data_IF_752527798555
#
_entry.id   IF_752527798555
#
_cell.length_a   1.000
_cell.length_b   1.000
_cell.length_c   1.000
_cell.angle_alpha   90.00
_cell.angle_beta   90.00
_cell.angle_gamma   90.00
#
_symmetry.space_group_name_H-M   'P 1'
#
loop_
_entity.id
_entity.type
_entity.pdbx_description
1 polymer ?
#
# COMPACT_ATOMS: atom_id res chain seq x y z
N UNK A 1 25.63 -6.60 11.13
CA UNK A 1 25.68 -5.55 11.86
C UNK A 1 23.70 -6.03 12.12
N UNK A 2 23.08 -5.64 12.79
CA UNK A 2 21.36 -5.56 13.06
C UNK A 2 20.32 -4.65 12.26
N UNK A 3 19.38 -4.65 12.32
CA UNK A 3 18.25 -3.67 11.39
C UNK A 3 18.49 -2.20 12.30
N UNK A 4 18.02 -2.33 13.60
CA UNK A 4 18.81 -1.28 14.78
C UNK A 4 19.59 0.11 14.09
N UNK A 5 20.86 -0.55 13.91
CA UNK A 5 22.15 -0.38 13.43
C UNK A 5 22.35 0.17 12.21
N UNK A 6 21.52 -0.41 11.30
CA UNK A 6 21.46 -0.36 9.48
C UNK A 6 20.17 0.99 9.65
N UNK A 7 19.33 1.33 10.50
CA UNK A 7 18.77 2.48 10.47
C UNK A 7 19.13 3.49 10.87
N UNK A 8 19.87 3.48 11.58
CA UNK A 8 20.90 4.35 11.91
C UNK A 8 21.52 5.61 10.84
N UNK A 9 22.58 4.28 10.48
CA UNK A 9 23.18 4.95 8.90
C UNK A 9 22.13 5.24 7.81
N UNK A 10 20.76 4.71 7.73
CA UNK A 10 19.98 5.33 6.91
C UNK A 10 19.48 6.56 7.15
N UNK A 11 19.21 6.89 8.63
CA UNK A 11 19.22 7.91 8.90
C UNK A 11 20.25 9.02 8.67
N UNK A 12 21.53 8.51 8.63
CA UNK A 12 22.43 10.01 8.38
C UNK A 12 22.73 9.78 6.73
N UNK A 13 22.61 8.98 5.86
CA UNK A 13 23.02 8.82 4.70
C UNK A 13 22.17 8.79 3.66
N UNK A 14 20.96 8.64 4.30
CA UNK A 14 19.94 8.43 3.11
C UNK A 14 18.64 9.04 3.24
N UNK A 15 18.45 10.10 4.35
CA UNK A 15 17.32 10.84 5.37
C UNK A 15 17.34 12.08 4.18
N UNK A 16 19.09 12.66 4.69
CA UNK A 16 19.36 13.81 4.18
C UNK A 16 19.17 14.00 2.90
N UNK A 17 18.86 13.19 2.04
CA UNK A 17 18.91 13.14 0.25
C UNK A 17 17.46 13.14 0.01
N UNK A 18 16.44 12.57 0.76
CA UNK A 18 15.13 12.10 0.28
C UNK A 18 14.31 13.62 0.79
N UNK A 19 15.26 14.52 2.28
CA UNK A 19 13.90 15.31 2.58
C UNK A 19 14.58 16.41 1.41
N UNK A 20 16.06 16.96 1.10
CA UNK A 20 16.28 17.54 -0.27
C UNK A 20 15.28 17.48 -1.38
N UNK A 21 14.42 16.24 -1.77
CA UNK A 21 13.68 15.87 -2.79
C UNK A 21 12.02 15.87 -2.11
N UNK A 22 11.88 16.41 -1.14
CA UNK A 22 10.32 16.50 -0.82
C UNK A 22 9.87 15.30 0.23
N UNK A 23 10.46 14.66 0.16
CA UNK A 23 9.84 13.79 1.10
C UNK A 23 10.25 13.96 2.31
N UNK A 24 9.53 13.91 3.52
CA UNK A 24 8.83 13.43 5.02
C UNK A 24 9.17 12.16 5.51
N UNK A 25 9.16 11.80 6.57
CA UNK A 25 9.98 10.70 7.67
C UNK A 25 11.11 10.29 7.78
N UNK A 26 11.56 8.96 8.20
CA UNK A 26 12.90 9.19 8.72
C UNK A 26 12.96 7.23 9.03
N UNK A 27 14.42 7.25 9.18
CA UNK A 27 15.06 5.55 9.23
C UNK A 27 14.52 4.57 7.96
N UNK A 28 13.54 4.35 8.23
CA UNK A 28 12.89 3.26 7.80
C UNK A 28 11.69 3.97 6.68
N UNK A 29 10.45 4.33 6.89
CA UNK A 29 9.43 4.85 6.39
C UNK A 29 9.49 6.17 5.74
N UNK A 30 9.63 6.56 4.67
CA UNK A 30 9.64 7.58 3.90
C UNK A 30 7.99 7.84 3.26
N UNK A 31 7.27 9.15 3.01
CA UNK A 31 6.18 9.55 2.15
C UNK A 31 6.80 11.35 1.45
N UNK A 32 5.93 11.24 0.57
CA UNK A 32 5.69 12.52 0.00
C UNK A 32 4.30 12.98 -0.65
N UNK A 33 3.53 14.23 -0.31
CA UNK A 33 2.06 14.13 -0.74
C UNK A 33 2.43 15.01 -2.05
N UNK A 34 1.92 14.60 -2.60
CA UNK A 34 1.60 15.31 -4.20
C UNK A 34 0.08 16.40 -4.24
N UNK A 35 0.63 17.84 -4.83
CA UNK A 35 -0.82 18.56 -4.95
C UNK A 35 -1.89 17.63 -5.58
N UNK A 36 -1.71 16.47 -5.79
CA UNK A 36 -2.85 15.91 -6.68
C UNK A 36 -3.34 14.35 -5.98
N UNK A 37 -3.42 14.99 -4.88
CA UNK A 37 -3.69 13.83 -3.76
C UNK A 37 -2.61 12.24 -3.61
N UNK A 38 -1.88 12.19 -4.15
CA UNK A 38 -1.13 11.17 -4.53
C UNK A 38 -0.24 11.06 -3.58
N UNK A 39 -0.48 9.88 -2.56
CA UNK A 39 0.71 9.85 -1.34
C UNK A 39 1.68 8.62 -1.70
N UNK A 40 2.86 9.35 -2.43
CA UNK A 40 4.11 8.01 -2.86
C UNK A 40 4.72 7.52 -1.58
N UNK A 41 4.75 6.36 -1.22
CA UNK A 41 5.04 5.80 0.09
C UNK A 41 6.73 5.04 -0.44
N UNK A 42 7.84 5.04 0.49
CA UNK A 42 8.47 4.05 0.35
C UNK A 42 9.13 3.56 1.86
N UNK A 43 9.14 2.10 1.88
CA UNK A 43 9.69 1.73 2.97
C UNK A 43 10.72 0.70 3.03
N UNK A 44 11.63 0.42 4.05
CA UNK A 44 12.40 -0.60 3.76
C UNK A 44 12.31 -1.58 4.97
N UNK A 45 12.21 -3.00 5.29
CA UNK A 45 11.89 -3.58 6.33
C UNK A 45 12.74 -5.05 5.90
N UNK A 46 13.39 -5.06 7.54
CA UNK A 46 14.12 -6.09 8.04
C UNK A 46 13.95 -7.15 7.47
N UNK A 47 14.24 -8.62 6.83
CA UNK A 47 13.85 -9.85 6.98
C UNK A 47 13.28 -10.26 7.93
N UNK A 48 12.10 -11.58 8.40
CA UNK A 48 12.28 -12.21 9.57
C UNK A 48 13.27 -12.86 9.81
N UNK A 49 14.12 -13.68 9.04
CA UNK A 49 15.18 -14.23 9.54
C UNK A 49 16.52 -13.14 9.92
N UNK A 50 16.48 -11.64 9.65
CA UNK A 50 17.52 -10.86 9.86
C UNK A 50 18.48 -11.02 9.14
N UNK A 51 19.40 -9.91 8.47
CA UNK A 51 21.16 -10.36 8.53
C UNK A 51 20.84 -9.48 6.82
N UNK A 52 19.15 -9.16 6.52
CA UNK A 52 19.14 -8.22 5.09
C UNK A 52 17.92 -7.41 5.23
N UNK A 53 17.81 -6.57 4.40
CA UNK A 53 16.15 -5.85 4.18
C UNK A 53 15.93 -6.08 2.77
N UNK A 54 15.04 -5.58 2.42
CA UNK A 54 14.22 -5.27 1.17
C UNK A 54 13.30 -4.05 1.06
N UNK A 55 13.36 -3.40 -0.32
CA UNK A 55 12.59 -2.16 0.20
C UNK A 55 11.46 -2.07 -0.86
N UNK A 56 10.59 -1.30 -0.81
CA UNK A 56 8.84 -1.07 -1.52
C UNK A 56 8.73 0.01 -1.73
N UNK A 57 8.52 0.45 -2.70
CA UNK A 57 7.35 1.68 -3.36
C UNK A 57 5.72 1.70 -2.87
N UNK A 58 5.05 2.44 -2.64
CA UNK A 58 3.58 1.94 -3.01
C UNK A 58 3.15 3.44 -2.82
N UNK A 59 1.68 3.28 -3.28
CA UNK A 59 1.08 4.70 -3.60
C UNK A 59 -0.36 4.46 -2.42
N UNK A 60 -0.85 5.82 -2.16
CA UNK A 60 -2.07 5.96 -1.37
C UNK A 60 -2.63 7.02 -1.51
N UNK A 61 -3.98 7.40 -1.47
CA UNK A 61 -4.93 9.01 -1.46
C UNK A 61 -5.10 9.63 -0.03
N UNK A 62 -4.54 10.64 0.40
CA UNK A 62 -4.70 11.21 1.67
C UNK A 62 -6.54 11.56 1.43
N UNK A 63 -7.01 11.87 0.41
CA UNK A 63 -8.64 11.86 0.67
C UNK A 63 -9.06 10.33 1.07
N UNK A 64 -8.95 9.77 0.97
CA UNK A 64 -9.28 8.16 1.54
C UNK A 64 -10.19 8.09 3.11
N UNK A 65 -11.00 7.69 2.78
CA UNK A 65 -11.52 8.03 4.74
C UNK A 65 -10.86 7.02 5.28
N UNK A 66 -10.62 7.80 6.75
CA UNK A 66 -9.74 6.72 7.73
C UNK A 66 -10.84 5.94 8.22
N UNK A 67 -10.67 4.48 8.26
CA UNK A 67 -11.73 3.19 8.48
C UNK A 67 -11.18 3.47 10.05
N UNK A 68 -12.24 2.13 10.70
CA UNK A 68 -11.89 1.85 11.98
C UNK A 68 -10.65 1.17 12.01
N UNK A 69 -9.90 1.28 13.10
CA UNK A 69 -8.28 0.82 12.68
C UNK A 69 -6.96 1.29 11.53
N UNK A 70 -7.61 2.37 10.96
CA UNK A 70 -6.75 3.18 9.96
C UNK A 70 -5.90 3.99 10.63
N UNK A 71 -4.43 3.96 10.65
CA UNK A 71 -3.79 5.16 10.54
C UNK A 71 -3.59 6.46 9.91
N UNK A 72 -3.64 7.23 9.99
CA UNK A 72 -3.38 8.76 9.60
C UNK A 72 -2.24 8.89 8.59
N UNK A 73 -2.35 9.62 7.66
CA UNK A 73 -1.17 9.45 6.59
C UNK A 73 -0.11 9.31 6.86
N UNK A 74 0.43 10.29 7.90
CA UNK A 74 1.65 11.01 8.58
C UNK A 74 2.10 9.29 9.66
N UNK A 75 1.39 8.06 9.74
CA UNK A 75 1.99 7.23 10.03
C UNK A 75 1.71 5.77 9.12
N UNK A 76 1.05 6.16 7.87
CA UNK A 76 1.01 4.97 6.96
C UNK A 76 2.30 4.80 6.74
N UNK A 77 2.11 3.29 6.10
CA UNK A 77 3.19 2.47 5.61
C UNK A 77 3.13 2.05 4.53
N UNK A 78 4.27 1.91 3.72
CA UNK A 78 4.23 1.33 2.52
C UNK A 78 3.37 -0.46 2.19
N UNK A 79 3.44 -1.38 3.96
CA UNK A 79 2.75 -2.15 3.50
C UNK A 79 1.23 -1.96 3.70
N UNK A 80 0.54 -1.16 4.06
CA UNK A 80 -0.88 -0.58 4.21
C UNK A 80 -1.26 -0.09 2.63
N UNK A 81 -0.35 0.04 1.67
CA UNK A 81 -0.87 0.59 0.77
C UNK A 81 -1.33 -0.44 -0.07
N UNK A 82 -2.50 -0.36 -0.99
CA UNK A 82 -2.76 -1.84 -2.19
C UNK A 82 -1.94 -1.79 -2.91
N UNK A 83 -1.66 -0.38 -3.57
CA UNK A 83 -0.70 -1.20 -4.73
C UNK A 83 0.79 -0.66 -4.35
N UNK A 84 1.62 -1.87 -4.38
CA UNK A 84 3.00 -1.49 -3.88
C UNK A 84 3.85 -2.76 -4.41
N UNK A 85 5.20 -1.99 -4.82
CA UNK A 85 6.11 -2.94 -5.68
C UNK A 85 7.69 -3.41 -4.86
N UNK A 86 7.59 -3.89 -5.02
CA UNK A 86 9.58 -3.99 -4.53
C UNK A 86 10.93 -3.85 -5.54
N UNK A 87 11.36 -2.54 -5.19
CA UNK A 87 12.13 -1.80 -5.67
C UNK A 87 12.98 -2.84 -6.12
N UNK A 88 13.62 -3.46 -6.07
CA UNK A 88 14.33 -4.65 -6.54
C UNK A 88 13.82 -5.78 -6.12
N UNK A 89 14.67 -7.45 -7.16
CA UNK A 89 14.72 -8.34 -7.17
C UNK A 89 14.91 -8.73 -5.58
N UNK A 90 16.07 -8.49 -5.50
CA UNK A 90 17.53 -8.10 -4.43
C UNK A 90 17.00 -8.12 -3.31
N UNK A 91 18.02 -8.42 -2.47
CA UNK A 91 17.88 -8.15 -0.78
C UNK A 91 19.63 -7.60 -0.16
N UNK A 92 19.39 -6.50 0.32
CA UNK A 92 20.88 -5.90 0.53
C UNK A 92 21.09 -6.28 2.07
N UNK A 93 22.39 -7.31 2.11
CA UNK A 93 22.66 -8.01 3.33
C UNK A 93 23.26 -7.02 4.44
N UNK A 94 23.24 -7.18 6.06
CA UNK A 94 24.16 -6.43 6.45
C UNK A 94 25.00 -7.50 6.56
N UNK A 95 26.11 -6.66 7.18
CA UNK A 95 27.77 -6.58 6.98
C UNK A 95 28.31 -6.48 8.39
N UNK A 96 29.13 -7.05 9.32
CA UNK A 96 29.77 -6.74 10.27
C UNK A 96 30.34 -5.46 9.76
N UNK A 97 31.06 -5.16 8.73
CA UNK A 97 32.23 -3.82 8.74
C UNK A 97 30.86 -2.61 8.30
N UNK A 98 30.75 -1.47 9.52
CA UNK A 98 30.04 -0.24 8.98
C UNK A 98 30.35 0.92 7.69
N UNK A 99 31.60 0.40 6.66
CA UNK A 99 32.08 1.19 5.96
C UNK A 99 31.13 0.34 4.85
N UNK A 100 31.40 -1.15 4.69
CA UNK A 100 30.04 -1.88 3.65
C UNK A 100 28.56 -1.61 3.60
N UNK A 101 28.05 -1.48 5.05
CA UNK A 101 26.71 -1.10 5.12
C UNK A 101 26.26 0.19 4.76
N UNK A 102 27.29 1.62 5.00
CA UNK A 102 27.01 2.80 4.26
C UNK A 102 27.08 2.94 2.95
N UNK A 103 27.78 1.65 2.24
CA UNK A 103 28.29 1.95 0.63
C UNK A 103 26.28 0.91 0.14
N UNK A 104 26.10 0.07 0.95
CA UNK A 104 24.65 -0.46 0.68
C UNK A 104 23.47 0.79 0.89
N UNK A 105 23.72 1.62 1.96
CA UNK A 105 22.69 2.21 1.84
C UNK A 105 22.60 3.59 0.83
N UNK A 106 23.97 3.67 0.14
CA UNK A 106 24.19 4.70 -0.92
C UNK A 106 23.52 3.95 -2.55
N UNK A 107 23.97 2.34 -2.05
CA UNK A 107 23.42 1.30 -3.38
C UNK A 107 21.59 1.83 -3.55
N UNK A 108 21.14 1.36 -2.12
CA UNK A 108 19.45 1.70 -1.83
C UNK A 108 19.00 3.32 -2.51
N UNK A 109 19.71 4.21 -2.27
CA UNK A 109 19.31 5.50 -2.42
C UNK A 109 19.52 5.49 -4.19
N UNK A 110 20.51 5.08 -4.55
CA UNK A 110 21.03 4.94 -6.27
C UNK A 110 20.10 4.04 -6.89
N UNK A 111 19.89 3.05 -6.33
CA UNK A 111 18.38 2.34 -6.58
C UNK A 111 17.29 3.22 -6.75
N UNK A 112 17.12 3.43 -5.80
CA UNK A 112 15.51 4.04 -5.44
C UNK A 112 15.35 5.46 -6.58
N UNK A 113 16.65 6.44 -6.81
CA UNK A 113 16.74 7.59 -7.44
C UNK A 113 16.09 7.03 -9.18
N UNK A 114 16.69 5.64 -9.42
CA UNK A 114 17.04 5.34 -11.30
C UNK A 114 15.74 4.54 -11.04
N UNK A 115 14.97 3.75 -10.44
CA UNK A 115 13.59 2.66 -10.68
C UNK A 115 12.67 3.23 -9.72
N UNK A 116 12.74 4.03 -8.41
CA UNK A 116 11.42 4.06 -7.71
C UNK A 116 10.79 5.16 -8.31
N UNK A 117 11.06 6.21 -9.14
CA UNK A 117 10.25 6.87 -9.62
C UNK A 117 8.99 6.26 -10.93
N UNK A 118 9.57 5.79 -11.52
CA UNK A 118 8.87 5.02 -12.16
C UNK A 118 7.75 4.07 -12.01
N UNK A 119 7.86 3.92 -10.90
CA UNK A 119 6.49 3.05 -10.13
C UNK A 119 5.74 4.19 -10.36
N UNK A 120 6.12 5.28 -9.42
CA UNK A 120 4.99 6.43 -9.05
C UNK A 120 4.54 6.81 -10.76
N UNK A 121 5.06 6.90 -11.17
CA UNK A 121 4.67 7.79 -12.67
C UNK A 121 3.50 7.00 -13.42
N UNK A 122 3.02 5.92 -13.08
CA UNK A 122 2.06 5.04 -13.41
C UNK A 122 0.54 5.81 -13.12
N UNK A 123 1.06 6.48 -12.01
CA UNK A 123 -0.19 7.00 -10.91
C UNK A 123 -0.44 8.57 -11.07
N UNK A 124 0.92 9.16 -11.72
CA UNK A 124 0.61 10.52 -11.44
C UNK A 124 -0.29 11.42 -12.14
N UNK A 125 -1.31 10.49 -13.14
CA UNK A 125 -2.36 11.14 -14.13
C UNK A 125 -3.33 11.24 -13.25
N UNK A 126 -3.55 11.23 -11.78
CA UNK A 126 -4.71 11.11 -11.07
C UNK A 126 -5.35 11.94 -11.73
N UNK A 127 -6.80 11.45 -11.63
CA UNK A 127 -7.46 10.06 -11.63
C UNK A 127 -7.83 8.83 -13.12
N UNK A 128 -7.19 9.02 -14.26
CA UNK A 128 -6.98 8.50 -14.95
C UNK A 128 -6.49 7.17 -15.25
N UNK A 129 -5.44 6.50 -13.92
CA UNK A 129 -5.29 5.26 -13.76
C UNK A 129 -6.74 4.57 -13.01
N UNK A 130 -7.72 5.03 -12.75
CA UNK A 130 -8.75 4.93 -11.53
C UNK A 130 -10.35 5.26 -12.25
N UNK A 131 -10.54 6.38 -13.19
CA UNK A 131 -11.52 6.69 -13.59
C UNK A 131 -12.70 6.02 -14.64
N UNK A 132 -11.89 5.13 -15.32
CA UNK A 132 -12.69 4.57 -16.15
C UNK A 132 -12.84 3.14 -15.88
N UNK A 133 -12.69 2.84 -14.74
CA UNK A 133 -12.62 1.13 -14.35
C UNK A 133 -14.43 1.15 -14.04
N UNK A 134 -14.94 0.08 -14.71
CA UNK A 134 -16.16 -0.24 -14.03
C UNK A 134 -15.96 -1.84 -13.25
N UNK A 135 -17.36 -1.81 -12.59
CA UNK A 135 -17.34 -2.96 -11.73
C UNK A 135 -17.27 -4.19 -12.78
N UNK A 136 -17.85 -4.18 -13.86
CA UNK A 136 -17.89 -5.17 -15.17
C UNK A 136 -16.84 -5.54 -15.13
N UNK A 137 -15.49 -4.95 -15.93
CA UNK A 137 -14.03 -5.31 -15.58
C UNK A 137 -13.70 -6.33 -14.97
N UNK A 138 -13.96 -6.06 -13.68
CA UNK A 138 -13.56 -6.53 -12.31
C UNK A 138 -14.14 -7.98 -12.68
N UNK A 139 -15.40 -8.00 -13.01
CA UNK A 139 -16.31 -9.41 -12.50
C UNK A 139 -16.28 -10.14 -13.78
N UNK A 140 -16.10 -9.68 -14.61
CA UNK A 140 -15.89 -10.57 -16.15
C UNK A 140 -15.01 -11.23 -16.54
N UNK A 141 -13.56 -10.36 -15.59
CA UNK A 141 -12.12 -10.83 -15.47
C UNK A 141 -11.35 -11.05 -14.41
N UNK A 142 -11.02 -12.20 -14.26
CA UNK A 142 -9.94 -12.65 -12.89
C UNK A 142 -9.51 -13.02 -12.24
N UNK A 143 -8.36 -12.04 -13.99
CA UNK A 143 -6.78 -11.73 -13.97
C UNK A 143 -7.29 -10.17 -14.68
N UNK A 144 -8.00 -9.53 -14.22
CA UNK A 144 -7.81 -8.17 -14.35
C UNK A 144 -6.78 -7.69 -13.99
N UNK A 145 -5.42 -6.86 -14.33
CA UNK A 145 -4.81 -5.77 -13.80
C UNK A 145 -4.76 -4.33 -14.48
N UNK A 146 -4.62 -3.64 -13.06
CA UNK A 146 -4.83 -2.11 -13.39
C UNK A 146 -3.57 -1.53 -14.27
N UNK A 147 -3.80 -0.93 -14.83
CA UNK A 147 -2.62 -0.49 -16.36
C UNK A 147 -2.16 -1.78 -17.22
N UNK A 148 -2.77 -3.05 -16.96
CA UNK A 148 -2.62 -4.04 -17.08
C UNK A 148 -1.24 -4.87 -16.72
N UNK A 149 -0.71 -3.79 -15.61
CA UNK A 149 0.50 -4.74 -15.00
C UNK A 149 0.27 -4.89 -13.61
N UNK A 150 -0.71 -4.17 -12.95
CA UNK A 150 -0.32 -4.58 -11.28
C UNK A 150 -1.75 -5.64 -10.97
N UNK A 151 -1.49 -6.20 -10.40
CA UNK A 151 -2.67 -7.28 -9.89
C UNK A 151 -3.34 -7.41 -8.81
N UNK A 152 -4.83 -7.79 -9.04
CA UNK A 152 -5.66 -6.76 -8.11
C UNK A 152 -6.32 -8.68 -6.67
N UNK A 153 -4.98 -8.69 -6.40
CA UNK A 153 -5.32 -9.89 -5.51
C UNK A 153 -6.33 -10.10 -4.04
N UNK A 154 -6.88 -8.97 -3.91
CA UNK A 154 -7.51 -8.35 -2.67
C UNK A 154 -8.97 -7.89 -3.36
N UNK A 155 -10.07 -8.40 -4.38
CA UNK A 155 -10.97 -8.04 -5.06
C UNK A 155 -11.89 -7.27 -3.83
N UNK A 156 -12.23 -7.41 -2.19
CA UNK A 156 -12.98 -6.42 -1.66
C UNK A 156 -12.34 -5.44 -1.20
N UNK A 157 -11.26 -5.46 -0.92
CA UNK A 157 -10.07 -3.85 -0.61
C UNK A 157 -10.06 -3.22 -1.96
N UNK A 158 -10.18 -3.70 -3.12
CA UNK A 158 -10.10 -2.94 -4.39
C UNK A 158 -11.23 -2.20 -4.49
N UNK A 159 -12.72 -3.09 -4.23
CA UNK A 159 -13.90 -2.48 -4.46
C UNK A 159 -13.96 -1.58 -3.06
N UNK A 160 -13.54 -1.59 -1.95
CA UNK A 160 -13.32 -0.60 -1.08
C UNK A 160 -12.93 0.65 -1.58
N UNK A 161 -11.42 0.16 -2.03
CA UNK A 161 -10.49 1.52 -2.70
C UNK A 161 -11.11 2.47 -3.80
N UNK A 162 -12.11 1.41 -5.06
CA UNK A 162 -12.71 2.35 -5.90
C UNK A 162 -14.02 2.88 -5.99
N UNK A 163 -14.55 2.44 -4.39
CA UNK A 163 -15.52 3.14 -4.01
C UNK A 163 -15.31 4.56 -3.41
N UNK A 164 -14.18 4.50 -2.75
CA UNK A 164 -13.86 5.61 -2.13
C UNK A 164 -13.46 6.52 -3.34
N UNK A 165 -12.05 6.53 -4.38
CA UNK A 165 -12.44 7.25 -5.10
C UNK A 165 -13.06 7.71 -6.27
N UNK A 166 -13.97 6.88 -6.72
CA UNK A 166 -15.46 7.44 -7.50
C UNK A 166 -16.24 8.12 -6.57
N UNK A 167 -16.28 7.97 -5.05
CA UNK A 167 -17.17 9.03 -4.16
C UNK A 167 -15.69 10.48 -4.29
N UNK A 168 -15.13 10.25 -4.47
CA UNK A 168 -14.24 11.66 -4.41
C UNK A 168 -14.30 12.17 -5.69
N UNK A 169 -14.52 11.65 -7.04
CA UNK A 169 -14.64 12.12 -8.06
C UNK A 169 -16.17 12.40 -8.17
N UNK A 170 -17.16 12.08 -7.41
CA UNK A 170 -18.72 12.48 -8.30
C UNK A 170 -19.43 11.84 -8.95
N UNK A 171 -18.56 10.64 -9.00
CA UNK A 171 -19.00 9.44 -9.81
C UNK A 171 -19.85 8.48 -9.11
N UNK A 172 -21.11 8.75 -8.20
CA UNK A 172 -21.94 8.11 -7.41
C UNK A 172 -22.34 7.09 -7.87
N UNK A 173 -22.55 6.31 -9.23
CA UNK A 173 -23.51 5.23 -9.39
C UNK A 173 -22.10 4.17 -9.81
N UNK A 174 -21.28 4.67 -10.25
CA UNK A 174 -19.72 3.58 -9.96
C UNK A 174 -19.67 3.34 -8.71
N UNK A 175 -19.35 4.36 -8.10
CA UNK A 175 -19.08 3.93 -6.17
C UNK A 175 -20.46 3.02 -5.98
N UNK A 176 -21.45 3.21 -6.14
CA UNK A 176 -22.87 2.18 -6.04
C UNK A 176 -22.06 0.63 -5.88
N UNK A 177 -21.85 0.89 -7.56
CA UNK A 177 -21.57 -0.70 -8.27
C UNK A 177 -20.64 -1.51 -7.27
N UNK A 178 -19.37 -0.61 -7.22
CA UNK A 178 -18.33 -1.43 -6.79
C UNK A 178 -18.71 -1.65 -4.89
N UNK A 179 -19.47 -0.80 -4.54
CA UNK A 179 -19.98 -0.93 -3.18
C UNK A 179 -20.46 -2.31 -2.86
N UNK A 180 -21.85 -2.69 -3.80
CA UNK A 180 -22.31 -3.51 -3.61
C UNK A 180 -21.72 -4.72 -3.88
N UNK A 181 -20.91 -4.78 -5.38
CA UNK A 181 -20.00 -6.04 -5.81
C UNK A 181 -18.89 -5.86 -4.11
N UNK A 182 -18.36 -5.12 -3.48
CA UNK A 182 -17.71 -5.32 -2.34
C UNK A 182 -18.00 -6.08 -1.13
N UNK A 183 -19.47 -5.92 -1.16
CA UNK A 183 -20.56 -5.80 0.09
C UNK A 183 -20.66 -7.68 0.15
N UNK A 184 -20.85 -7.86 -1.59
CA UNK A 184 -21.25 -9.14 -1.89
C UNK A 184 -19.96 -9.95 -1.63
N UNK A 185 -19.21 -10.16 -2.13
CA UNK A 185 -17.34 -10.37 -2.22
C UNK A 185 -17.11 -10.33 -0.87
N UNK A 186 -17.56 -9.67 0.33
CA UNK A 186 -17.31 -9.65 1.70
C UNK A 186 -18.19 -10.64 2.60
N UNK A 187 -19.88 -10.78 2.01
CA UNK A 187 -20.77 -11.65 3.09
C UNK A 187 -20.31 -13.17 2.24
N UNK A 188 -20.25 -13.23 1.22
CA UNK A 188 -19.64 -14.78 0.32
C UNK A 188 -18.32 -15.22 1.15
N UNK A 189 -17.25 -14.37 1.44
CA UNK A 189 -15.89 -14.89 1.96
C UNK A 189 -16.48 -15.31 3.77
N UNK A 190 -17.25 -14.11 4.24
CA UNK A 190 -18.03 -14.57 5.59
C UNK A 190 -18.50 -15.83 5.71
N UNK A 191 -19.49 -16.03 4.62
CA UNK A 191 -20.44 -17.54 5.06
C UNK A 191 -19.52 -18.44 5.12
N UNK A 192 -18.54 -18.56 3.98
CA UNK A 192 -17.20 -19.44 3.95
C UNK A 192 -16.64 -19.59 5.01
N UNK A 193 -15.73 -18.77 5.78
CA UNK A 193 -15.07 -18.72 7.50
C UNK A 193 -15.44 -18.85 8.44
N UNK A 194 -17.16 -18.17 8.66
CA UNK A 194 -17.74 -18.08 9.67
C UNK A 194 -18.40 -19.43 9.88
N UNK A 195 -18.37 -20.36 9.67
CA UNK A 195 -18.62 -21.78 9.57
C UNK A 195 -18.31 -22.67 11.05
N UNK A 196 -18.78 -23.35 12.19
CA UNK A 196 -18.77 -24.12 13.20
C UNK A 196 -19.08 -23.27 14.80
N UNK A 197 -18.01 -23.85 15.55
CA UNK A 197 -18.57 -23.14 17.20
C UNK A 197 -18.03 -21.34 16.88
N UNK A 198 -18.36 -20.75 17.64
CA UNK A 198 -18.11 -19.58 18.09
C UNK A 198 -17.06 -19.19 18.81
N UNK A 199 -15.95 -19.77 18.72
CA UNK A 199 -15.06 -19.25 19.27
C UNK A 199 -14.67 -17.96 19.15
N UNK A 200 -13.47 -17.45 20.56
CA UNK A 200 -13.31 -16.18 20.76
C UNK A 200 -12.57 -15.64 18.70
N UNK A 201 -11.68 -16.64 18.26
CA UNK A 201 -11.08 -16.28 16.72
C UNK A 201 -12.17 -16.02 16.14
N UNK A 202 -13.62 -16.54 15.65
CA UNK A 202 -14.45 -16.68 15.42
C UNK A 202 -15.20 -15.41 15.27
N UNK A 203 -16.14 -14.70 16.58
CA UNK A 203 -15.88 -13.43 16.99
C UNK A 203 -15.23 -12.35 16.68
N UNK A 204 -13.86 -12.18 16.66
CA UNK A 204 -13.51 -11.14 15.63
C UNK A 204 -13.22 -11.31 14.41
N UNK A 205 -12.86 -12.92 13.90
CA UNK A 205 -13.31 -12.23 12.46
C UNK A 205 -14.88 -11.74 11.69
N UNK A 206 -15.76 -12.29 12.55
CA UNK A 206 -17.42 -11.68 12.41
C UNK A 206 -17.42 -10.52 12.75
N UNK A 207 -16.96 -9.81 13.61
CA UNK A 207 -16.92 -8.29 13.86
C UNK A 207 -16.27 -7.63 12.47
N UNK A 208 -14.51 -8.41 12.09
CA UNK A 208 -13.96 -8.09 11.21
C UNK A 208 -14.77 -7.66 10.12
N UNK A 209 -15.39 -8.87 9.45
CA UNK A 209 -16.31 -8.60 8.34
C UNK A 209 -17.26 -7.70 8.75
N UNK A 210 -18.39 -7.38 9.44
CA UNK A 210 -18.92 -6.56 9.80
C UNK A 210 -18.29 -5.07 9.45
N UNK A 211 -17.84 -4.80 9.91
CA UNK A 211 -16.70 -3.56 9.78
C UNK A 211 -16.21 -3.11 8.19
N UNK A 212 -15.97 -4.33 8.09
CA UNK A 212 -15.51 -4.09 6.50
C UNK A 212 -17.08 -3.92 5.53
N UNK A 213 -17.59 -4.67 6.10
CA UNK A 213 -18.67 -4.83 4.85
C UNK A 213 -20.15 -2.99 5.54
N UNK A 214 -19.36 -2.27 6.95
CA UNK A 214 -19.92 -0.92 7.18
C UNK A 214 -19.23 -0.38 6.45
N UNK A 215 -17.81 -0.40 5.81
CA UNK A 215 -16.92 0.56 5.62
C UNK A 215 -17.21 0.27 4.09
N UNK A 216 -17.69 -0.77 3.70
CA UNK A 216 -18.23 -0.37 2.11
C UNK A 216 -19.36 0.06 1.62
N UNK A 217 -20.57 0.64 2.72
CA UNK A 217 -21.69 1.33 2.58
C UNK A 217 -21.43 2.65 2.42
N UNK A 218 -22.22 2.94 1.25
CA UNK A 218 -22.33 4.44 0.76
C UNK A 218 -23.30 5.12 2.14
N UNK A 219 -22.94 6.00 2.81
CA UNK A 219 -23.85 7.07 3.61
C UNK A 219 -24.47 7.86 2.79
#
# INVERSE_FOLDING_TARGET
MNATKFRKLVTKHFSPKMKELGWTGNGFDYRRIEENHLVKLFGMYGSWMGGCIYCETGIHFDFLPLYEHDKPIEKKKVTECFFRERLSVGTWKFYTEEERNVKQVQNILETFLNVGPQFYSDFENFPDPFDKISVEDVIENQDYKLLGKYEIFNRRRFALLMKDINLYLGNLEVARDFSQYGIAKSNALAEKMLVGRKTKTYRLMEESFKIEMENLRIK
#
